data_IF_148105060644
#
_entry.id   IF_148105060644
#
_cell.length_a   1.000
_cell.length_b   1.000
_cell.length_c   1.000
_cell.angle_alpha   90.00
_cell.angle_beta   90.00
_cell.angle_gamma   90.00
#
_symmetry.space_group_name_H-M   'P 1'
#
loop_
_entity.id
_entity.type
_entity.pdbx_description
1 polymer ?
#
# COMPACT_ATOMS: atom_id res chain seq x y z
N UNK A 1 -6.86 -9.49 -4.72
CA UNK A 1 -8.26 -8.86 -4.57
C UNK A 1 -8.93 -7.74 -5.21
N UNK A 2 -8.24 -7.00 -3.95
CA UNK A 2 -9.26 -5.35 -3.15
C UNK A 2 -8.25 -4.44 -4.60
N UNK A 3 -7.17 -4.65 -4.40
CA UNK A 3 -6.10 -3.37 -5.42
C UNK A 3 -6.58 -3.71 -6.83
N UNK A 4 -6.75 -5.00 -7.55
CA UNK A 4 -6.86 -5.12 -8.52
C UNK A 4 -8.55 -4.60 -9.16
N UNK A 5 -9.42 -4.63 -7.96
CA UNK A 5 -10.98 -4.24 -8.08
C UNK A 5 -11.15 -2.50 -8.14
N UNK A 6 -10.34 -2.18 -7.12
CA UNK A 6 -9.65 -0.63 -7.78
C UNK A 6 -9.01 -0.05 -8.68
N UNK A 7 -8.09 -1.10 -8.81
CA UNK A 7 -7.43 -0.65 -10.07
C UNK A 7 -8.34 -0.62 -11.55
N UNK A 8 -9.58 -1.60 -11.66
CA UNK A 8 -10.43 -2.07 -12.64
C UNK A 8 -11.48 -0.64 -12.70
N UNK A 9 -11.66 -0.21 -11.14
CA UNK A 9 -12.85 0.82 -11.13
C UNK A 9 -12.07 2.32 -11.74
N UNK A 10 -10.88 2.40 -11.58
CA UNK A 10 -9.73 3.59 -12.31
C UNK A 10 -9.90 3.79 -13.58
N UNK A 11 -9.85 1.86 -14.10
CA UNK A 11 -9.57 2.23 -15.68
C UNK A 11 -10.73 2.38 -16.43
N UNK A 12 -11.79 1.97 -15.88
CA UNK A 12 -12.67 2.10 -16.21
C UNK A 12 -13.72 4.19 -16.51
N UNK A 13 -13.06 4.54 -14.92
CA UNK A 13 -13.14 6.31 -15.32
C UNK A 13 -12.59 6.64 -16.31
N UNK A 14 -10.85 6.14 -16.44
CA UNK A 14 -9.97 6.77 -16.86
C UNK A 14 -10.75 6.35 -19.04
N UNK A 15 -11.32 5.42 -19.08
CA UNK A 15 -11.81 5.20 -20.11
C UNK A 15 -13.31 5.48 -20.55
N UNK A 16 -13.96 6.12 -19.91
CA UNK A 16 -14.82 6.61 -19.81
C UNK A 16 -14.82 8.48 -20.45
N UNK A 17 -13.54 8.81 -19.61
CA UNK A 17 -12.72 10.05 -19.75
C UNK A 17 -12.44 10.11 -21.43
N UNK A 18 -11.83 9.24 -22.10
CA UNK A 18 -11.60 8.57 -22.76
C UNK A 18 -12.29 8.52 -24.26
N UNK A 19 -13.55 7.97 -24.37
CA UNK A 19 -14.54 8.45 -24.68
C UNK A 19 -15.51 9.67 -24.92
N UNK A 20 -15.72 10.42 -23.74
CA UNK A 20 -15.92 11.71 -23.70
C UNK A 20 -14.64 12.94 -24.67
N UNK A 21 -13.62 12.55 -24.16
CA UNK A 21 -12.46 13.47 -25.20
C UNK A 21 -12.88 13.26 -26.59
N UNK A 22 -12.67 11.80 -27.44
CA UNK A 22 -13.48 10.94 -28.87
C UNK A 22 -14.51 11.99 -28.90
N UNK A 23 -15.19 11.59 -28.55
CA UNK A 23 -16.89 12.03 -28.52
C UNK A 23 -16.80 14.06 -29.06
N UNK A 24 -15.99 14.56 -27.84
CA UNK A 24 -15.95 16.01 -28.66
C UNK A 24 -15.16 16.22 -29.70
N UNK A 25 -13.87 15.71 -29.65
CA UNK A 25 -12.84 15.96 -30.89
C UNK A 25 -14.06 15.26 -32.17
N UNK A 26 -15.01 14.40 -32.61
CA UNK A 26 -15.86 14.01 -33.20
C UNK A 26 -17.09 15.15 -34.05
N UNK A 27 -17.34 15.87 -32.88
CA UNK A 27 -18.30 16.67 -32.81
C UNK A 27 -17.98 18.40 -32.33
N UNK A 28 -17.04 18.82 -32.21
CA UNK A 28 -16.51 19.78 -31.72
C UNK A 28 -16.99 20.96 -33.14
N UNK A 29 -16.69 20.54 -34.67
CA UNK A 29 -17.12 21.57 -35.27
C UNK A 29 -18.49 21.97 -35.56
N UNK A 30 -19.30 21.33 -34.90
CA UNK A 30 -20.89 21.28 -34.81
C UNK A 30 -20.97 22.14 -33.97
N UNK A 31 -20.56 22.57 -32.94
CA UNK A 31 -20.46 22.71 -31.05
C UNK A 31 -20.26 24.58 -31.96
N UNK A 32 -21.20 25.41 -31.02
CA UNK A 32 -20.95 26.60 -30.93
C UNK A 32 -20.06 27.09 -29.22
N UNK A 33 -19.51 27.97 -29.60
CA UNK A 33 -17.84 28.53 -28.48
C UNK A 33 -18.40 28.01 -26.75
N UNK A 34 -19.67 28.29 -26.70
CA UNK A 34 -20.67 27.71 -25.34
C UNK A 34 -21.06 26.89 -25.02
N UNK A 35 -21.31 25.45 -25.90
CA UNK A 35 -21.40 24.38 -25.85
C UNK A 35 -19.59 23.41 -25.69
N UNK A 36 -18.65 24.23 -26.68
CA UNK A 36 -17.36 23.59 -26.07
C UNK A 36 -16.88 23.85 -24.88
N UNK A 37 -17.17 25.02 -24.47
CA UNK A 37 -16.98 25.19 -23.29
C UNK A 37 -17.16 24.40 -22.19
N UNK A 38 -18.36 24.26 -22.28
CA UNK A 38 -19.57 22.95 -21.57
C UNK A 38 -19.11 21.41 -21.33
N UNK A 39 -18.82 20.96 -22.48
CA UNK A 39 -18.13 19.51 -23.25
C UNK A 39 -16.82 19.80 -22.30
N UNK A 40 -15.73 20.84 -22.87
CA UNK A 40 -14.27 20.67 -21.74
C UNK A 40 -14.92 20.39 -20.36
N UNK A 41 -15.14 21.55 -19.70
CA UNK A 41 -15.69 21.49 -18.25
C UNK A 41 -15.80 20.21 -17.74
N UNK A 42 -16.82 19.29 -18.11
CA UNK A 42 -17.49 18.34 -17.90
C UNK A 42 -16.58 17.27 -18.14
N UNK A 43 -16.07 17.14 -19.52
CA UNK A 43 -14.39 16.52 -19.24
C UNK A 43 -13.35 16.16 -18.49
N UNK A 44 -12.74 17.56 -17.85
CA UNK A 44 -12.12 17.83 -16.98
C UNK A 44 -12.40 17.60 -15.82
N UNK A 45 -14.12 18.02 -15.49
CA UNK A 45 -14.31 17.30 -14.01
C UNK A 45 -14.51 15.91 -13.82
N UNK A 46 -14.55 15.17 -14.74
CA UNK A 46 -14.94 13.44 -14.70
C UNK A 46 -13.28 13.08 -14.47
N UNK A 47 -11.87 13.94 -15.68
CA UNK A 47 -10.59 13.60 -15.27
C UNK A 47 -10.60 13.72 -13.71
N UNK A 48 -10.72 14.66 -13.45
CA UNK A 48 -10.57 15.28 -12.10
C UNK A 48 -10.85 14.02 -10.64
N UNK A 49 -12.16 13.72 -11.35
CA UNK A 49 -12.90 12.62 -10.12
C UNK A 49 -11.89 11.28 -10.41
N UNK A 50 -11.54 11.24 -11.39
CA UNK A 50 -10.87 9.54 -12.06
C UNK A 50 -9.36 9.72 -10.79
N UNK A 51 -8.27 11.20 -11.25
CA UNK A 51 -7.42 11.12 -10.77
C UNK A 51 -7.75 11.21 -9.26
N UNK A 52 -8.37 11.95 -8.82
CA UNK A 52 -8.71 11.89 -6.92
C UNK A 52 -8.65 10.45 -6.65
N UNK A 53 -9.72 9.76 -7.46
CA UNK A 53 -10.10 8.18 -7.15
C UNK A 53 -9.11 7.69 -6.96
N UNK A 54 -7.84 7.67 -7.54
CA UNK A 54 -7.09 7.06 -7.95
C UNK A 54 -5.64 7.89 -6.49
N UNK A 55 -5.54 8.70 -6.43
CA UNK A 55 -5.07 9.27 -5.63
C UNK A 55 -5.99 8.62 -4.40
N UNK A 56 -6.69 8.69 -3.72
CA UNK A 56 -7.52 8.28 -2.35
C UNK A 56 -6.98 6.75 -2.88
N UNK A 57 -7.03 5.93 -3.53
CA UNK A 57 -6.77 4.77 -2.87
C UNK A 57 -5.24 4.42 -3.49
N UNK A 58 -4.50 4.55 -4.11
CA UNK A 58 -2.93 4.44 -4.29
C UNK A 58 -1.66 5.70 -3.99
N UNK A 59 -2.16 6.67 -3.23
CA UNK A 59 -1.64 7.71 -3.16
C UNK A 59 -0.64 6.94 -1.90
N UNK A 60 0.50 7.95 -1.20
CA UNK A 60 1.33 7.73 -0.49
C UNK A 60 0.59 7.61 0.73
N UNK A 61 -0.64 7.87 1.68
CA UNK A 61 -1.32 7.49 2.19
C UNK A 61 -2.66 7.08 1.76
N UNK A 62 -2.81 6.26 0.56
CA UNK A 62 -4.06 6.05 0.12
C UNK A 62 -4.60 4.61 0.88
N UNK A 63 -6.08 4.14 0.55
CA UNK A 63 -6.55 3.29 1.17
C UNK A 63 -5.73 2.31 1.12
N UNK A 64 -5.01 2.03 0.27
CA UNK A 64 -4.11 0.53 -0.35
C UNK A 64 -3.31 0.65 1.07
N UNK A 65 -2.58 1.58 1.59
CA UNK A 65 -1.72 1.88 2.20
C UNK A 65 -2.05 1.66 3.76
N UNK A 66 -3.12 2.75 3.96
CA UNK A 66 -3.92 2.10 5.20
C UNK A 66 -3.93 1.01 5.66
N UNK A 67 -4.77 0.37 4.55
CA UNK A 67 -5.30 -1.64 4.55
C UNK A 67 -3.94 -2.41 4.67
N UNK A 68 -3.12 -2.11 4.07
CA UNK A 68 -1.67 -2.89 4.36
C UNK A 68 -1.07 -2.61 5.66
N UNK A 69 -1.06 -1.39 6.38
CA UNK A 69 -0.64 -0.84 7.58
C UNK A 69 -1.97 -1.99 8.43
N UNK A 70 -3.00 -2.04 8.53
CA UNK A 70 -3.90 -2.41 9.40
C UNK A 70 -3.78 -4.27 9.47
N UNK A 71 -3.36 -4.66 8.41
CA UNK A 71 -2.90 -6.20 8.09
C UNK A 71 -1.52 -6.65 9.06
N UNK A 72 -0.60 -5.74 8.65
CA UNK A 72 0.61 -5.97 9.06
C UNK A 72 0.82 -5.71 10.77
N UNK A 73 -0.04 -4.40 10.79
CA UNK A 73 0.17 -4.04 12.49
C UNK A 73 0.04 -5.23 13.11
N UNK A 74 -0.92 -6.02 13.42
CA UNK A 74 -1.25 -6.88 14.20
C UNK A 74 -0.14 -8.60 14.21
N UNK A 75 0.37 -8.59 12.73
CA UNK A 75 1.83 -9.55 13.27
C UNK A 75 2.96 -8.38 13.65
N UNK A 76 3.13 -7.40 13.70
CA UNK A 76 4.34 -6.81 14.35
C UNK A 76 3.73 -7.06 15.28
N UNK A 77 2.79 -6.54 16.09
CA UNK A 77 2.41 -6.82 17.23
C UNK A 77 2.14 -7.95 18.36
N UNK A 78 2.40 -9.13 17.34
CA UNK A 78 2.69 -10.61 17.83
C UNK A 78 4.09 -10.98 17.38
N UNK A 79 4.96 -10.50 16.77
CA UNK A 79 6.29 -10.48 16.80
C UNK A 79 6.84 -9.53 17.92
N UNK A 80 6.43 -8.47 18.31
CA UNK A 80 7.05 -7.65 19.25
C UNK A 80 6.64 -8.53 21.16
N UNK A 81 5.24 -8.55 21.23
CA UNK A 81 4.77 -9.62 22.36
C UNK A 81 5.70 -11.10 22.57
N UNK A 82 6.01 -11.42 21.16
CA UNK A 82 6.90 -12.54 21.69
C UNK A 82 8.62 -12.49 21.71
N UNK A 83 8.87 -11.27 21.15
CA UNK A 83 10.28 -10.53 21.30
C UNK A 83 10.36 -10.75 23.11
N UNK A 84 9.20 -9.86 23.05
CA UNK A 84 9.05 -9.27 24.62
C UNK A 84 9.20 -10.48 25.89
N UNK A 85 8.49 -11.60 25.72
CA UNK A 85 8.12 -12.41 26.66
C UNK A 85 9.43 -13.74 26.44
N UNK A 86 9.98 -13.66 25.27
CA UNK A 86 11.74 -14.40 25.41
C UNK A 86 12.62 -13.46 26.05
N UNK A 87 13.07 -11.96 26.18
CA UNK A 87 13.88 -11.06 26.80
C UNK A 87 13.17 -11.28 28.05
N UNK A 88 11.75 -10.83 28.60
CA UNK A 88 11.77 -11.37 30.05
C UNK A 88 12.13 -12.57 30.67
N UNK A 89 11.86 -13.71 29.67
CA UNK A 89 11.61 -15.16 30.09
C UNK A 89 13.34 -15.15 30.11
N UNK A 90 14.15 -14.98 29.54
CA UNK A 90 15.91 -14.87 29.36
C UNK A 90 16.73 -13.91 30.40
N UNK A 91 15.75 -12.87 30.84
CA UNK A 91 16.51 -11.76 31.19
C UNK A 91 17.66 -11.24 30.36
N UNK A 92 16.95 -11.14 29.06
CA UNK A 92 18.17 -10.24 27.76
C UNK A 92 17.52 -8.68 27.95
N UNK A 93 18.57 -8.26 28.56
CA UNK A 93 18.25 -6.19 28.51
C UNK A 93 18.23 -5.69 27.03
N UNK A 94 18.41 -6.53 25.87
CA UNK A 94 18.41 -5.58 24.80
C UNK A 94 18.15 -6.61 23.20
N UNK A 95 17.57 -6.58 22.52
CA UNK A 95 17.76 -7.71 21.50
C UNK A 95 17.79 -6.69 20.02
N UNK A 96 18.67 -6.55 19.21
CA UNK A 96 18.89 -5.88 18.21
C UNK A 96 18.36 -6.61 16.84
N UNK A 97 17.77 -5.63 15.93
CA UNK A 97 17.19 -6.43 14.57
C UNK A 97 18.86 -6.54 13.56
N UNK A 98 18.90 -7.22 13.29
CA UNK A 98 20.06 -7.28 12.47
C UNK A 98 20.15 -6.92 10.93
N UNK A 99 18.83 -6.84 10.52
CA UNK A 99 18.83 -6.24 9.49
C UNK A 99 18.44 -4.71 8.95
N UNK A 100 18.15 -3.95 10.41
CA UNK A 100 18.60 -2.82 10.15
C UNK A 100 20.27 -2.12 9.57
N UNK A 101 19.71 -0.86 9.27
CA UNK A 101 20.61 -0.29 9.20
C UNK A 101 21.52 0.07 10.01
N UNK A 102 22.59 -0.45 10.79
CA UNK A 102 23.18 -0.85 12.25
C UNK A 102 24.62 -1.35 12.20
N UNK A 103 25.74 -0.61 12.45
CA UNK A 103 26.97 -1.14 12.37
C UNK A 103 27.53 -2.07 12.98
N UNK A 104 26.90 -3.15 12.79
CA UNK A 104 27.46 -4.35 13.52
C UNK A 104 28.64 -5.45 12.50
N UNK A 105 29.74 -4.89 13.24
CA UNK A 105 31.04 -5.48 12.91
C UNK A 105 30.73 -7.25 12.98
N UNK A 106 30.50 -7.86 13.48
CA UNK A 106 30.06 -9.06 14.05
C UNK A 106 29.10 -9.30 15.24
N UNK A 107 28.69 -10.40 14.43
CA UNK A 107 27.62 -10.82 15.37
C UNK A 107 27.60 -12.73 15.44
N UNK A 108 27.81 -12.95 16.44
CA UNK A 108 27.93 -14.60 16.68
C UNK A 108 26.42 -15.33 16.53
N UNK A 109 26.14 -16.18 15.84
CA UNK A 109 24.58 -16.81 15.28
C UNK A 109 24.02 -17.42 16.40
N UNK A 110 25.42 -17.92 17.61
CA UNK A 110 24.67 -18.84 19.05
C UNK A 110 23.56 -17.63 19.70
N UNK A 111 23.71 -16.39 19.24
CA UNK A 111 22.97 -15.29 19.80
C UNK A 111 21.86 -14.93 19.44
N UNK A 112 21.23 -15.76 17.63
CA UNK A 112 20.43 -15.35 17.16
C UNK A 112 19.06 -15.96 17.94
N UNK A 113 18.20 -15.11 18.00
CA UNK A 113 16.60 -15.69 18.75
C UNK A 113 15.51 -15.36 17.56
N UNK A 114 16.13 -15.50 16.41
CA UNK A 114 15.24 -15.47 15.21
C UNK A 114 14.11 -16.74 15.48
N UNK A 115 14.80 -17.85 15.67
CA UNK A 115 13.87 -19.31 15.40
C UNK A 115 13.13 -19.15 16.49
N UNK A 116 13.57 -18.96 17.96
CA UNK A 116 13.10 -18.81 18.75
C UNK A 116 11.85 -17.86 19.20
N UNK A 117 11.42 -16.79 18.49
CA UNK A 117 10.44 -15.71 17.96
C UNK A 117 9.72 -16.22 17.27
N UNK A 118 10.10 -17.33 16.20
CA UNK A 118 8.91 -17.93 15.70
C UNK A 118 8.74 -19.04 16.05
N UNK A 119 8.68 -19.34 17.31
CA UNK A 119 8.64 -20.61 18.17
C UNK A 119 7.17 -20.49 18.90
N UNK A 120 7.41 -19.26 19.40
CA UNK A 120 6.95 -18.55 20.81
C UNK A 120 5.71 -18.32 19.98
N UNK A 121 5.93 -17.99 18.60
CA UNK A 121 4.54 -17.49 18.14
C UNK A 121 3.85 -18.90 17.61
N UNK A 122 4.29 -19.66 17.53
CA UNK A 122 3.57 -21.28 16.92
C UNK A 122 3.93 -21.39 15.73
N UNK A 123 5.50 -20.82 15.26
CA UNK A 123 5.34 -20.96 13.70
C UNK A 123 6.59 -22.25 14.01
N UNK A 124 7.41 -23.15 12.75
CA UNK A 124 8.34 -23.65 12.79
C UNK A 124 9.24 -22.70 11.94
N UNK A 125 10.59 -22.62 12.37
CA UNK A 125 11.52 -22.62 11.64
C UNK A 125 11.93 -22.87 10.04
N UNK A 126 12.87 -22.59 9.52
CA UNK A 126 13.00 -23.41 8.21
C UNK A 126 14.18 -23.89 8.43
N UNK A 127 15.08 -24.93 8.43
CA UNK A 127 16.11 -25.16 8.08
C UNK A 127 17.28 -24.16 7.94
N UNK A 128 18.33 -23.59 8.63
CA UNK A 128 19.12 -22.73 8.62
C UNK A 128 20.03 -22.55 7.27
#
# INVERSE_FOLDING_TARGET
KIAAQWQKEIEMKFAEVDKLYKAYEAEEILLTEEMKKKRKDEIIAKEKEAKELQKQRFGVDGDLFKKRQEMIKPIQDKVYNAIKAICDKEQIMIMFNKSADMNILYANAKFDKSDAVLESMGYKPGAK
#
